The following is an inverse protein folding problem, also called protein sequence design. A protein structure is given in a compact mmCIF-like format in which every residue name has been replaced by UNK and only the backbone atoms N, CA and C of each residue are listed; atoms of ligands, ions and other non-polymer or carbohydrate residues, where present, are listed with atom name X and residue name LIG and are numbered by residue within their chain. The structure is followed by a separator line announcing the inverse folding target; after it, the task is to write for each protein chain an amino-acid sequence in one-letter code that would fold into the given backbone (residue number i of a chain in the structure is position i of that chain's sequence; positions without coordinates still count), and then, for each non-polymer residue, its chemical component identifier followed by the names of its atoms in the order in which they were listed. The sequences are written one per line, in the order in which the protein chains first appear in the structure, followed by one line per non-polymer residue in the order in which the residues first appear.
data_IF_658134573259
#
_entry.id   IF_658134573259
#
_cell.length_a   1.000
_cell.length_b   1.000
_cell.length_c   1.000
_cell.angle_alpha   90.00
_cell.angle_beta   90.00
_cell.angle_gamma   90.00
#
_symmetry.space_group_name_H-M   'P 1'
#
loop_
_entity.id
_entity.type
_entity.pdbx_description
1 polymer ?
#
# COMPACT_ATOMS: atom_id res chain seq x y z
N UNK A 1 -38.02 -23.59 -4.86
CA UNK A 1 -36.81 -23.15 -4.02
C UNK A 1 -37.28 -23.55 -2.81
N UNK A 2 -36.51 -24.62 -1.75
CA UNK A 2 -36.67 -24.81 -0.32
C UNK A 2 -36.92 -23.44 0.86
N UNK A 3 -36.21 -22.48 0.54
CA UNK A 3 -36.44 -21.53 1.17
C UNK A 3 -36.85 -20.10 0.56
N UNK A 4 -37.57 -20.26 -0.35
CA UNK A 4 -38.39 -18.70 -1.32
C UNK A 4 -38.98 -17.42 -0.45
N UNK A 5 -39.53 -18.14 0.72
CA UNK A 5 -39.71 -17.05 1.58
C UNK A 5 -39.01 -16.34 2.75
N UNK A 6 -37.75 -17.45 2.54
CA UNK A 6 -36.94 -16.36 3.75
C UNK A 6 -36.76 -15.08 3.46
N UNK A 7 -36.89 -14.13 3.67
CA UNK A 7 -35.95 -12.69 3.60
C UNK A 7 -34.70 -12.52 3.93
N UNK A 8 -34.12 -12.67 2.82
CA UNK A 8 -32.31 -12.87 2.99
C UNK A 8 -31.82 -11.58 3.39
N UNK A 9 -32.50 -9.97 3.22
CA UNK A 9 -32.21 -8.88 3.27
C UNK A 9 -31.45 -8.50 4.39
N UNK A 10 -32.27 -8.90 5.60
CA UNK A 10 -31.82 -8.98 6.73
C UNK A 10 -30.72 -9.79 7.60
N UNK A 11 -30.58 -11.23 7.05
CA UNK A 11 -29.75 -12.25 6.75
C UNK A 11 -27.63 -11.37 6.87
N UNK A 12 -27.54 -11.60 8.33
CA UNK A 12 -26.05 -11.57 8.26
C UNK A 12 -24.76 -12.39 7.71
N UNK A 13 -24.16 -11.90 6.81
CA UNK A 13 -23.41 -12.82 5.74
C UNK A 13 -21.91 -12.00 6.29
N UNK A 14 -20.80 -12.45 5.86
CA UNK A 14 -19.38 -11.82 5.50
C UNK A 14 -19.75 -11.33 3.90
N UNK A 15 -19.57 -10.02 4.07
CA UNK A 15 -19.51 -9.13 2.75
C UNK A 15 -18.32 -9.10 2.07
N UNK A 16 -17.39 -9.88 2.79
CA UNK A 16 -15.43 -10.38 1.87
C UNK A 16 -15.43 -8.44 1.75
N UNK A 17 -14.55 -8.49 0.37
CA UNK A 17 -13.97 -7.57 -0.02
C UNK A 17 -15.33 -6.02 -0.73
N UNK A 18 -16.72 -6.36 -0.35
CA UNK A 18 -17.39 -5.32 -0.60
C UNK A 18 -17.48 -3.94 0.30
N UNK A 19 -16.57 -4.06 1.82
CA UNK A 19 -16.23 -3.09 2.62
C UNK A 19 -14.70 -1.89 2.04
N UNK A 20 -14.12 -2.58 0.87
CA UNK A 20 -12.95 -2.31 0.20
C UNK A 20 -13.32 -0.27 0.04
N UNK A 21 -13.98 -0.04 -0.93
CA UNK A 21 -14.49 1.02 -1.12
C UNK A 21 -14.52 2.20 0.11
N UNK A 22 -15.16 1.78 1.03
CA UNK A 22 -14.95 2.81 2.65
C UNK A 22 -13.67 2.54 2.93
N UNK A 23 -12.88 1.73 3.27
CA UNK A 23 -11.45 1.87 3.53
C UNK A 23 -11.33 2.88 2.60
N UNK A 24 -10.86 2.56 1.29
CA UNK A 24 -9.94 3.69 0.41
C UNK A 24 -10.33 5.23 0.24
N UNK A 25 -11.74 5.15 0.83
CA UNK A 25 -12.49 6.31 0.73
C UNK A 25 -12.53 7.28 1.87
N UNK A 26 -12.25 6.93 2.75
CA UNK A 26 -11.43 6.86 4.22
C UNK A 26 -9.65 7.30 3.95
N UNK A 27 -9.46 6.25 3.34
CA UNK A 27 -7.67 6.71 2.98
C UNK A 27 -7.09 7.97 2.25
N UNK A 28 -8.06 7.84 1.29
CA UNK A 28 -8.29 9.16 0.57
C UNK A 28 -8.41 10.85 1.31
N UNK A 29 -9.80 10.93 2.16
CA UNK A 29 -9.87 12.19 3.09
C UNK A 29 -8.97 12.09 4.13
N UNK A 30 -8.09 11.02 4.65
CA UNK A 30 -7.17 10.64 5.70
C UNK A 30 -5.83 11.16 5.19
N UNK A 31 -5.82 11.56 3.51
CA UNK A 31 -4.52 12.24 2.74
C UNK A 31 -3.41 11.06 2.85
N UNK A 32 -4.01 9.40 2.81
CA UNK A 32 -2.81 8.99 2.90
C UNK A 32 -2.56 8.27 1.75
N UNK A 33 -3.58 8.61 0.47
CA UNK A 33 -3.65 7.98 -0.62
C UNK A 33 -3.85 8.86 -1.89
N UNK A 34 -3.68 9.17 -2.93
CA UNK A 34 -4.64 9.57 -4.35
C UNK A 34 -4.38 8.04 -5.48
N UNK A 35 -5.22 8.42 -5.88
CA UNK A 35 -5.89 7.35 -7.18
C UNK A 35 -4.57 6.65 -7.67
N UNK A 36 -3.00 7.46 -7.74
CA UNK A 36 -1.98 6.86 -8.85
C UNK A 36 -1.01 6.53 -7.30
N UNK A 37 -1.41 6.68 -6.06
CA UNK A 37 -0.37 6.20 -5.38
C UNK A 37 -0.25 5.24 -5.32
N UNK A 38 1.05 4.24 -5.47
CA UNK A 38 1.44 3.23 -5.36
C UNK A 38 1.45 2.47 -4.32
N UNK A 39 0.68 1.22 -4.61
CA UNK A 39 0.41 0.33 -3.15
C UNK A 39 1.00 -1.15 -3.07
N UNK A 40 1.82 -1.37 -2.21
CA UNK A 40 2.28 -2.76 -1.95
C UNK A 40 1.77 -3.66 -2.44
N UNK A 41 1.70 -4.67 -3.48
CA UNK A 41 0.36 -6.10 -3.94
C UNK A 41 1.43 -7.23 -3.48
N UNK A 42 2.66 -7.26 -2.46
CA UNK A 42 3.76 -8.69 -2.45
C UNK A 42 3.35 -9.31 -0.83
N UNK A 43 3.61 -10.79 -0.58
CA UNK A 43 3.41 -11.26 0.18
C UNK A 43 4.35 -10.46 1.65
N UNK A 44 3.07 -10.13 2.56
CA UNK A 44 3.36 -9.83 3.96
C UNK A 44 2.79 -10.21 5.08
N UNK A 45 3.60 -10.49 6.00
CA UNK A 45 3.31 -10.93 7.93
C UNK A 45 2.86 -9.92 8.68
N UNK A 46 1.71 -10.01 8.57
CA UNK A 46 1.20 -8.80 10.37
C UNK A 46 0.96 -9.47 11.60
N UNK A 47 1.99 -9.70 12.19
CA UNK A 47 2.35 -10.53 13.43
C UNK A 47 1.97 -12.16 12.77
N UNK A 48 1.01 -12.93 13.55
CA UNK A 48 0.54 -14.13 12.97
C UNK A 48 -0.36 -14.23 12.10
N UNK A 49 -0.73 -12.89 11.24
CA UNK A 49 -2.10 -13.00 10.13
C UNK A 49 -1.24 -12.92 8.89
N UNK A 50 -1.08 -14.19 8.33
CA UNK A 50 -0.60 -13.91 7.24
C UNK A 50 -1.55 -14.05 5.94
N UNK A 51 -2.46 -12.86 5.27
CA UNK A 51 -3.88 -12.83 4.05
C UNK A 51 -2.60 -13.17 3.01
N UNK A 52 -3.81 -13.71 2.50
CA UNK A 52 -3.39 -13.51 0.48
C UNK A 52 -4.39 -13.23 -0.24
N UNK A 53 -3.85 -12.72 -1.18
CA UNK A 53 -5.15 -12.30 -2.20
C UNK A 53 -6.07 -13.82 -2.54
N UNK A 54 -7.41 -13.52 -3.24
CA UNK A 54 -8.38 -14.61 -3.64
C UNK A 54 -7.44 -15.65 -4.74
N UNK A 55 -6.82 -15.09 -5.64
CA UNK A 55 -6.10 -15.50 -6.34
C UNK A 55 -4.83 -16.02 -6.20
N UNK A 56 -4.35 -15.67 -5.39
CA UNK A 56 -2.78 -16.28 -4.63
C UNK A 56 -1.96 -15.94 -5.77
N UNK A 57 -2.22 -14.70 -6.09
CA UNK A 57 -1.11 -13.90 -6.56
C UNK A 57 -1.14 -12.73 -6.42
N UNK A 58 0.98 -11.91 -6.63
CA UNK A 58 0.36 -10.78 -6.35
C UNK A 58 1.36 -9.62 -7.70
N UNK A 59 0.55 -8.81 -7.76
CA UNK A 59 1.16 -7.60 -8.77
C UNK A 59 2.14 -6.81 -8.52
N UNK A 60 2.58 -7.13 -7.40
CA UNK A 60 3.63 -6.43 -6.65
C UNK A 60 3.15 -4.45 -6.60
N UNK A 61 3.81 -3.35 -7.04
CA UNK A 61 3.70 -2.11 -6.96
C UNK A 61 2.47 -1.88 -8.20
N UNK A 62 1.49 -1.30 -7.21
CA UNK A 62 0.12 -1.29 -8.25
C UNK A 62 -0.78 0.25 -7.59
N UNK A 63 -1.00 0.63 -8.37
CA UNK A 63 -2.16 2.04 -8.66
C UNK A 63 -3.03 1.90 -7.45
N UNK A 64 -3.56 3.20 -6.76
CA UNK A 64 -4.64 2.53 -5.59
C UNK A 64 -5.72 2.61 -6.23
N UNK A 65 -6.20 3.23 -7.21
CA UNK A 65 -7.66 2.91 -8.29
C UNK A 65 -7.80 1.64 -8.74
N UNK A 66 -6.35 1.14 -8.96
CA UNK A 66 -6.41 -0.16 -9.61
C UNK A 66 -6.38 -1.83 -8.84
N UNK A 67 -5.63 -1.41 -7.56
CA UNK A 67 -5.91 -2.11 -6.27
C UNK A 67 -7.32 -2.28 -5.97
N UNK A 68 -7.65 -1.23 -5.87
CA UNK A 68 -9.29 -1.15 -5.50
C UNK A 68 -10.45 -1.93 -6.35
N UNK A 69 -9.87 -1.53 -7.53
CA UNK A 69 -10.57 -1.65 -8.74
C UNK A 69 -10.14 -3.72 -8.93
N UNK A 70 -8.93 -3.94 -8.74
CA UNK A 70 -8.61 -5.66 -9.00
C UNK A 70 -9.10 -6.34 -7.31
N UNK A 71 -9.63 -5.26 -6.51
CA UNK A 71 -9.97 -6.43 -4.90
C UNK A 71 -8.65 -7.04 -4.31
N UNK A 72 -7.14 -6.51 -4.57
CA UNK A 72 -6.76 -7.01 -3.92
C UNK A 72 -6.51 -6.50 -2.41
N UNK A 73 -6.19 -7.47 -1.71
CA UNK A 73 -5.82 -7.75 -0.01
C UNK A 73 -4.98 -7.13 0.25
N UNK A 74 -3.59 -7.10 0.34
CA UNK A 74 -2.89 -7.09 0.83
C UNK A 74 -2.40 -5.25 0.73
N UNK A 75 -3.04 -4.69 0.25
CA UNK A 75 -3.53 -3.00 -0.67
C UNK A 75 -4.28 -2.60 0.55
N UNK A 76 -5.15 -3.02 0.75
CA UNK A 76 -6.39 -2.87 1.71
C UNK A 76 -5.71 -3.22 3.05
N UNK A 77 -5.14 -4.48 3.35
CA UNK A 77 -4.41 -4.55 4.61
C UNK A 77 -3.71 -3.62 5.06
N UNK A 78 -3.21 -2.99 4.46
CA UNK A 78 -1.69 -1.93 4.28
C UNK A 78 -2.70 -0.81 4.54
N UNK A 79 -3.40 -0.52 4.18
CA UNK A 79 -4.23 1.04 4.25
C UNK A 79 -5.11 1.00 5.98
N UNK A 80 -5.56 0.15 5.92
CA UNK A 80 -6.04 -0.39 7.21
C UNK A 80 -5.12 0.05 8.69
N UNK A 81 -4.04 -1.18 8.23
CA UNK A 81 -3.16 -0.45 9.14
C UNK A 81 -2.62 1.19 9.72
N UNK A 82 -2.82 1.74 8.15
CA UNK A 82 -2.31 3.06 8.29
C UNK A 82 -3.30 3.95 8.41
N UNK A 83 -4.40 3.50 8.51
CA UNK A 83 -5.89 4.40 8.93
C UNK A 83 -5.82 5.21 10.31
N UNK A 84 -5.47 6.35 10.27
CA UNK A 84 -5.65 6.61 11.73
C UNK A 84 -7.38 6.50 12.17
N UNK A 85 -7.26 6.34 13.64
CA UNK A 85 -8.55 6.00 14.20
C UNK A 85 -9.44 7.08 14.22
N UNK A 86 -10.91 6.78 14.10
CA UNK A 86 -11.45 5.23 14.61
C UNK A 86 -10.91 4.47 13.70
N UNK A 87 -10.67 4.65 12.33
CA UNK A 87 -10.47 3.63 11.28
C UNK A 87 -11.61 3.51 10.48
N UNK A 88 -12.00 2.01 9.75
CA UNK A 88 -12.96 1.60 9.27
C UNK A 88 -13.96 1.01 10.13
N UNK A 89 -13.88 0.37 11.65
CA UNK A 89 -14.07 0.21 12.39
C UNK A 89 -14.98 1.41 12.87
N UNK A 90 -15.02 2.33 12.95
CA UNK A 90 -15.29 3.15 13.95
C UNK A 90 -16.35 3.89 13.01
N UNK A 91 -16.15 3.73 11.38
CA UNK A 91 -17.07 4.33 10.73
C UNK A 91 -17.90 3.19 10.13
N UNK A 92 -18.11 2.25 10.30
CA UNK A 92 -18.92 1.16 10.22
C UNK A 92 -19.65 1.73 11.81
N UNK A 93 -19.79 1.60 12.57
CA UNK A 93 -20.14 1.75 14.20
C UNK A 93 -21.27 2.93 13.66
N UNK A 94 -20.48 4.36 13.23
CA UNK A 94 -21.05 5.47 12.96
C UNK A 94 -22.30 5.20 12.34
N UNK A 95 -22.10 4.19 11.35
CA UNK A 95 -23.05 4.02 10.03
C UNK A 95 -24.40 3.44 10.82
N UNK A 96 -24.12 3.09 11.89
CA UNK A 96 -25.44 2.00 12.53
C UNK A 96 -25.13 0.20 12.39
N UNK A 97 -23.94 -0.08 11.82
CA UNK A 97 -23.55 -1.11 11.42
C UNK A 97 -23.38 -1.84 12.82
N UNK A 98 -24.23 -3.13 13.43
CA UNK A 98 -24.40 -3.96 14.78
C UNK A 98 -22.80 -4.76 14.26
N UNK A 99 -21.51 -4.19 15.18
CA UNK A 99 -20.19 -5.01 15.43
C UNK A 99 -20.26 -5.43 16.52
N UNK A 100 -20.49 -6.75 16.58
CA UNK A 100 -20.78 -7.21 18.14
C UNK A 100 -19.59 -7.82 18.84
N UNK A 101 -18.08 -8.18 18.32
CA UNK A 101 -17.20 -8.05 18.43
C UNK A 101 -16.29 -6.43 18.86
N UNK A 102 -15.77 -6.42 19.97
CA UNK A 102 -14.66 -5.43 19.87
C UNK A 102 -14.10 -4.79 19.35
N UNK A 103 -13.04 -5.92 18.73
CA UNK A 103 -12.23 -5.39 17.59
C UNK A 103 -12.15 -6.65 16.94
N UNK A 104 -11.97 -5.95 15.24
CA UNK A 104 -11.98 -7.08 14.83
C UNK A 104 -10.33 -6.90 13.69
N UNK A 105 -9.87 -6.23 14.00
CA UNK A 105 -8.58 -5.73 13.40
C UNK A 105 -8.25 -6.01 12.26
N UNK A 106 -7.26 -5.65 11.57
CA UNK A 106 -6.74 -5.57 10.12
C UNK A 106 -7.78 -6.45 9.40
N UNK A 107 -8.03 -7.80 9.66
CA UNK A 107 -9.08 -8.59 9.15
C UNK A 107 -10.70 -7.97 8.51
N UNK A 108 -11.26 -6.78 9.42
CA UNK A 108 -11.71 -5.97 8.78
C UNK A 108 -12.20 -5.50 7.38
N UNK A 109 -10.71 -5.62 6.87
CA UNK A 109 -10.53 -4.49 5.80
C UNK A 109 -11.03 -5.69 4.10
N UNK A 110 -11.17 -7.08 4.67
CA UNK A 110 -11.66 -7.79 3.89
C UNK A 110 -12.68 -8.67 4.07
N UNK A 111 -13.69 -8.18 5.12
CA UNK A 111 -14.77 -8.64 5.19
C UNK A 111 -15.08 -9.48 6.62
N UNK A 112 -14.06 -9.67 7.68
CA UNK A 112 -13.52 -10.75 9.04
C UNK A 112 -15.80 -10.13 9.57
N UNK A 113 -16.25 -9.03 9.13
CA UNK A 113 -17.39 -8.82 9.93
C UNK A 113 -18.77 -9.18 9.10
N UNK A 114 -19.75 -9.87 10.11
CA UNK A 114 -20.79 -9.94 9.41
C UNK A 114 -21.91 -8.68 8.76
N UNK A 115 -22.53 -8.47 7.75
CA UNK A 115 -23.30 -7.45 7.25
C UNK A 115 -24.60 -7.89 6.83
N UNK A 116 -25.92 -7.31 7.26
CA UNK A 116 -26.40 -7.79 6.28
C UNK A 116 -26.69 -6.81 4.79
N UNK A 117 -27.65 -7.28 3.60
CA UNK A 117 -27.94 -6.56 2.46
C UNK A 117 -28.09 -5.07 2.70
N UNK A 118 -29.35 -5.06 3.88
CA UNK A 118 -29.76 -3.34 4.44
C UNK A 118 -28.45 -2.92 4.13
N UNK A 119 -27.31 -3.26 5.10
CA UNK A 119 -26.42 -2.55 5.84
C UNK A 119 -25.49 -2.08 4.72
N UNK A 120 -25.25 -3.12 3.56
CA UNK A 120 -24.27 -2.57 1.81
C UNK A 120 -24.91 -1.59 1.51
N UNK A 121 -26.67 -1.79 1.32
CA UNK A 121 -27.20 -0.83 0.67
C UNK A 121 -27.21 0.55 1.04
N UNK A 122 -27.34 0.94 2.38
CA UNK A 122 -26.74 1.78 2.60
C UNK A 122 -25.71 2.58 3.18
N UNK A 123 -24.48 1.45 3.30
CA UNK A 123 -23.84 2.36 2.85
C UNK A 123 -23.03 2.85 2.11
N UNK A 124 -23.51 2.41 0.67
CA UNK A 124 -23.09 2.26 -0.33
C UNK A 124 -24.30 3.67 -1.07
N UNK A 125 -24.84 3.51 -0.96
CA UNK A 125 -26.35 4.91 -0.70
C UNK A 125 -25.37 6.22 -0.21
N UNK A 126 -25.11 6.00 1.21
CA UNK A 126 -24.03 6.90 2.44
C UNK A 126 -22.30 7.14 1.42
N UNK A 127 -21.78 6.32 0.72
CA UNK A 127 -20.79 7.01 0.02
C UNK A 127 -21.50 7.48 -1.40
N UNK A 128 -22.24 6.89 -1.84
CA UNK A 128 -23.27 7.96 -3.26
C UNK A 128 -23.05 9.27 -2.91
N UNK A 129 -23.74 9.29 -2.04
CA UNK A 129 -24.62 10.98 -0.99
C UNK A 129 -23.15 11.62 -0.61
N UNK A 130 -21.68 10.74 -0.10
CA UNK A 130 -21.03 11.75 0.38
C UNK A 130 -21.52 12.30 2.09
N UNK A 131 -21.93 11.03 2.70
CA UNK A 131 -22.39 11.03 4.16
C UNK A 131 -21.05 10.51 4.97
N UNK A 132 -21.85 10.41 5.90
CA UNK A 132 -21.14 9.59 7.23
C UNK A 132 -19.22 10.30 7.30
N UNK A 133 -19.37 11.52 7.15
CA UNK A 133 -18.03 12.05 6.68
C UNK A 133 -17.24 11.65 6.18
N UNK A 134 -17.51 11.40 4.73
CA UNK A 134 -16.92 10.98 3.77
C UNK A 134 -16.41 12.52 2.78
N UNK A 135 -15.50 12.60 2.72
CA UNK A 135 -16.06 14.03 1.17
C UNK A 135 -16.72 13.63 0.32
N UNK A 136 -17.19 14.96 -0.70
CA UNK A 136 -17.43 14.98 -2.20
C UNK A 136 -16.58 14.44 -2.68
N UNK A 137 -15.44 14.82 -2.24
CA UNK A 137 -14.10 14.19 -3.18
C UNK A 137 -13.73 12.80 -3.17
N UNK A 138 -13.35 12.41 -1.81
CA UNK A 138 -12.95 10.45 -2.29
C UNK A 138 -14.16 10.16 -2.52
N UNK A 139 -15.44 10.43 -2.03
CA UNK A 139 -16.59 9.61 -2.58
C UNK A 139 -16.44 9.66 -4.09
N UNK A 140 -16.63 10.89 -4.63
CA UNK A 140 -16.39 10.62 -6.62
C UNK A 140 -15.47 9.78 -7.03
N UNK A 141 -13.95 9.99 -6.27
CA UNK A 141 -12.43 9.38 -6.83
C UNK A 141 -13.02 8.02 -6.35
N UNK A 142 -13.60 7.65 -5.33
CA UNK A 142 -13.84 6.31 -5.21
C UNK A 142 -14.80 5.33 -6.05
N UNK A 143 -16.20 6.04 -6.17
CA UNK A 143 -17.13 5.32 -7.34
C UNK A 143 -16.35 5.53 -8.92
N UNK A 144 -15.58 6.24 -9.20
CA UNK A 144 -14.71 6.49 -10.25
C UNK A 144 -13.59 5.63 -10.40
N UNK A 145 -12.79 5.18 -9.15
CA UNK A 145 -12.26 3.73 -9.76
C UNK A 145 -12.88 2.76 -9.89
N UNK A 146 -14.18 2.27 -9.25
CA UNK A 146 -15.04 1.47 -9.70
C UNK A 146 -16.11 1.78 -10.73
N UNK A 147 -16.36 2.38 -11.50
CA UNK A 147 -16.85 2.65 -12.68
C UNK A 147 -16.62 1.62 -13.60
N UNK A 148 -17.74 0.72 -14.08
CA UNK A 148 -17.74 -0.57 -14.69
C UNK A 148 -17.13 -0.21 -16.20
N UNK A 149 -16.04 -0.47 -16.64
CA UNK A 149 -14.83 -0.76 -17.90
C UNK A 149 -15.23 -2.24 -18.48
N UNK A 150 -15.92 -3.37 -18.01
CA UNK A 150 -16.29 -4.23 -18.91
C UNK A 150 -17.37 -3.94 -19.73
N UNK A 151 -17.18 -4.58 -20.96
CA UNK A 151 -18.02 -4.52 -22.15
C UNK A 151 -19.16 -4.74 -22.08
N UNK A 152 -19.78 -5.66 -21.56
CA UNK A 152 -20.90 -6.44 -20.93
C UNK A 152 -21.41 -5.77 -19.28
N UNK A 153 -21.06 -4.90 -19.03
CA UNK A 153 -21.61 -3.87 -17.71
C UNK A 153 -22.47 -2.54 -18.08
N UNK A 154 -23.18 -2.71 -17.25
CA UNK A 154 -23.90 -1.24 -17.73
C UNK A 154 -23.02 0.28 -17.55
N UNK A 155 -23.74 1.11 -18.39
CA UNK A 155 -22.47 2.19 -18.92
C UNK A 155 -22.96 3.18 -17.04
N UNK A 156 -22.34 3.87 -17.34
CA UNK A 156 -22.62 5.00 -15.49
C UNK A 156 -22.35 3.77 -14.25
N UNK A 157 -22.82 2.40 -14.37
CA UNK A 157 -22.23 1.59 -12.92
C UNK A 157 -21.32 1.96 -12.13
N UNK A 158 -20.81 2.11 -11.22
CA UNK A 158 -19.90 1.85 -9.93
C UNK A 158 -20.66 0.27 -9.17
N UNK A 159 -19.20 -0.62 -9.32
CA UNK A 159 -19.80 -1.58 -8.65
C UNK A 159 -18.26 -2.13 -8.04
N UNK A 160 -18.50 -2.75 -7.11
CA UNK A 160 -17.99 -3.81 -6.13
C UNK A 160 -18.22 -5.49 -5.90
N UNK A 161 -17.40 -6.37 -6.46
CA UNK A 161 -17.53 -7.41 -5.62
C UNK A 161 -17.06 -7.75 -4.01
N UNK A 162 -17.66 -8.76 -3.43
CA UNK A 162 -17.21 -9.30 -2.06
C UNK A 162 -17.35 -10.86 -2.19
N UNK A 163 -16.46 -11.38 -2.03
CA UNK A 163 -16.54 -12.49 -1.69
C UNK A 163 -15.78 -13.37 -0.56
N UNK A 164 -16.71 -13.91 0.36
CA UNK A 164 -16.45 -14.12 1.64
C UNK A 164 -15.47 -15.72 1.60
N UNK A 165 -14.71 -15.25 2.67
CA UNK A 165 -13.89 -16.71 3.16
C UNK A 165 -14.38 -18.09 3.00
N UNK A 166 -13.79 -19.39 2.23
CA UNK A 166 -14.80 -20.55 1.86
C UNK A 166 -15.55 -20.11 1.10
N UNK A 167 -15.75 -19.30 0.47
CA UNK A 167 -16.90 -19.42 -0.73
C UNK A 167 -18.31 -19.56 -0.62
N UNK A 168 -18.64 -19.14 0.77
CA UNK A 168 -20.06 -19.46 1.41
C UNK A 168 -21.00 -18.23 0.63
N UNK A 169 -20.58 -16.92 0.62
CA UNK A 169 -21.15 -15.62 -0.23
C UNK A 169 -20.40 -15.31 -1.30
N UNK A 170 -21.38 -14.70 -2.10
CA UNK A 170 -20.69 -14.00 -3.33
C UNK A 170 -21.78 -12.66 -3.41
N UNK A 171 -20.97 -11.58 -3.44
CA UNK A 171 -21.86 -10.34 -3.71
C UNK A 171 -21.47 -9.63 -4.29
N UNK A 172 -22.61 -8.75 -4.89
CA UNK A 172 -22.17 -7.62 -5.69
C UNK A 172 -22.71 -6.43 -5.76
N UNK A 173 -22.59 -5.43 -4.73
CA UNK A 173 -23.33 -4.43 -4.50
C UNK A 173 -22.36 -3.12 -5.69
N UNK A 174 -23.68 -2.15 -6.21
CA UNK A 174 -23.67 -1.06 -7.50
C UNK A 174 -24.36 0.13 -7.33
N UNK A 175 -23.81 1.35 -7.56
CA UNK A 175 -24.31 2.61 -7.77
C UNK A 175 -24.46 2.67 -9.00
N UNK A 176 -25.65 3.01 -9.66
CA UNK A 176 -26.19 3.64 -11.07
C UNK A 176 -26.94 5.20 -10.64
N UNK A 177 -26.82 5.77 -11.47
CA UNK A 177 -27.31 7.35 -11.03
C UNK A 177 -27.37 7.21 -9.27
N UNK A 178 -29.08 7.52 -8.95
CA UNK A 178 -29.79 7.70 -7.53
C UNK A 178 -30.20 6.27 -7.42
N UNK A 179 -29.51 4.88 -7.73
CA UNK A 179 -29.79 3.78 -7.72
C UNK A 179 -28.80 3.34 -6.69
N UNK A 180 -29.28 2.18 -6.16
CA UNK A 180 -27.93 1.35 -5.07
C UNK A 180 -29.03 0.13 -5.15
N UNK A 181 -27.75 -0.90 -5.70
CA UNK A 181 -28.43 -2.22 -5.85
C UNK A 181 -27.49 -3.39 -5.21
N UNK A 182 -28.14 -4.54 -4.63
CA UNK A 182 -27.26 -5.29 -3.75
C UNK A 182 -27.95 -6.53 -4.40
N UNK A 183 -26.85 -7.63 -4.54
CA UNK A 183 -27.09 -8.98 -5.16
C UNK A 183 -26.44 -9.80 -3.81
N UNK A 184 -26.62 -10.80 -3.82
CA UNK A 184 -26.31 -11.84 -2.75
C UNK A 184 -26.60 -13.19 -3.31
N UNK A 185 -25.85 -14.05 -3.68
CA UNK A 185 -25.82 -15.52 -4.14
C UNK A 185 -24.60 -16.66 -2.96
N UNK A 186 -25.25 -17.30 -2.31
CA UNK A 186 -25.24 -18.15 -1.56
C UNK A 186 -25.97 -19.22 -0.60
N UNK A 187 -25.82 -20.07 0.38
CA UNK A 187 -26.88 -20.71 1.04
C UNK A 187 -27.05 -20.09 2.25
N UNK A 188 -28.60 -19.99 2.75
CA UNK A 188 -28.94 -19.40 3.77
C UNK A 188 -28.30 -20.19 5.15
N UNK A 189 -28.28 -21.85 5.17
CA UNK A 189 -26.96 -22.55 6.51
C UNK A 189 -26.06 -22.41 6.06
N UNK A 190 -25.20 -21.16 5.43
CA UNK A 190 -23.85 -21.34 5.47
C UNK A 190 -23.00 -22.08 4.76
N UNK A 191 -23.37 -23.01 3.89
CA UNK A 191 -23.01 -23.72 3.25
C UNK A 191 -21.69 -23.76 2.41
N UNK A 192 -20.40 -24.07 2.34
CA UNK A 192 -19.46 -23.50 1.40
C UNK A 192 -20.24 -23.99 -0.33
N UNK A 193 -19.85 -23.38 -1.45
CA UNK A 193 -20.06 -23.43 -2.35
C UNK A 193 -18.57 -23.61 -3.54
N UNK A 194 -18.21 -24.63 -3.70
CA UNK A 194 -16.48 -24.75 -4.35
C UNK A 194 -16.72 -23.53 -5.54
N UNK A 195 -16.04 -23.17 -5.91
CA UNK A 195 -16.33 -22.31 -7.30
C UNK A 195 -17.30 -21.04 -7.17
N UNK A 196 -17.88 -20.54 -5.96
CA UNK A 196 -18.56 -19.46 -5.65
C UNK A 196 -17.72 -17.99 -6.15
N UNK A 197 -17.04 -17.53 -6.88
CA UNK A 197 -16.77 -15.98 -6.98
C UNK A 197 -17.71 -15.48 -7.72
N UNK A 198 -17.73 -13.87 -6.77
CA UNK A 198 -18.59 -13.18 -6.92
C UNK A 198 -18.47 -12.50 -8.77
N UNK A 199 -17.70 -12.15 -8.88
CA UNK A 199 -17.71 -12.17 -10.29
C UNK A 199 -18.07 -12.59 -11.64
N UNK A 200 -18.06 -13.94 -10.99
CA UNK A 200 -19.04 -15.04 -11.94
C UNK A 200 -20.30 -14.95 -12.14
N UNK A 201 -20.66 -15.27 -10.76
CA UNK A 201 -22.23 -15.55 -10.30
C UNK A 201 -23.00 -13.81 -9.98
N UNK A 202 -22.61 -13.09 -8.85
CA UNK A 202 -23.76 -12.13 -8.46
C UNK A 202 -23.17 -11.17 -8.95
N UNK A 203 -21.92 -10.67 -9.73
CA UNK A 203 -21.84 -9.33 -10.56
C UNK A 203 -22.63 -9.56 -11.47
N UNK A 204 -23.08 -10.49 -13.19
CA UNK A 204 -23.50 -10.64 -14.04
C UNK A 204 -25.23 -10.70 -13.78
N UNK A 205 -25.89 -10.94 -11.97
CA UNK A 205 -27.07 -10.19 -11.76
C UNK A 205 -27.34 -9.35 -11.76
N UNK A 206 -26.29 -8.66 -11.22
CA UNK A 206 -26.50 -7.03 -10.70
C UNK A 206 -26.61 -6.53 -11.93
N UNK A 207 -25.86 -6.82 -13.33
CA UNK A 207 -25.81 -6.18 -14.29
C UNK A 207 -26.74 -6.33 -15.28
N UNK A 208 -27.56 -7.52 -15.27
CA UNK A 208 -28.80 -7.72 -15.48
C UNK A 208 -29.93 -7.13 -14.93
N UNK A 209 -29.48 -7.48 -13.39
CA UNK A 209 -30.89 -6.28 -12.95
C UNK A 209 -30.60 -4.89 -13.10
N UNK A 210 -29.42 -4.09 -13.46
CA UNK A 210 -29.31 -3.20 -13.50
C UNK A 210 -30.18 -2.72 -15.38
N UNK A 211 -29.78 -3.32 -16.02
CA UNK A 211 -30.01 -3.06 -17.71
C UNK A 211 -31.46 -3.57 -17.81
N UNK A 212 -32.09 -4.63 -16.61
CA UNK A 212 -33.51 -4.91 -16.84
C UNK A 212 -34.56 -3.56 -16.83
N UNK A 213 -33.57 -3.13 -15.24
CA UNK A 213 -34.62 -2.08 -14.89
C UNK A 213 -34.73 -0.88 -15.58
N UNK A 214 -34.04 -0.75 -16.43
CA UNK A 214 -33.76 0.55 -17.87
C UNK A 214 -32.42 1.24 -17.20
N UNK A 215 -31.91 1.08 -15.83
CA UNK A 215 -31.11 1.97 -14.96
C UNK A 215 -30.16 2.93 -15.57
N UNK A 216 -30.07 3.94 -16.14
CA UNK A 216 -28.80 4.47 -17.02
C UNK A 216 -28.63 5.97 -16.47
N UNK A 217 -27.32 6.44 -16.03
CA UNK A 217 -27.11 7.47 -15.57
C UNK A 217 -25.41 7.57 -16.13
N UNK A 218 -25.73 8.98 -16.50
CA UNK A 218 -24.14 9.76 -16.53
C UNK A 218 -23.53 9.63 -14.95
N UNK A 219 -22.30 9.71 -15.49
CA UNK A 219 -21.54 9.86 -13.90
C UNK A 219 -21.55 11.23 -13.07
N UNK A 220 -21.68 11.09 -12.04
CA UNK A 220 -22.08 12.48 -11.36
C UNK A 220 -21.02 13.39 -11.94
N UNK A 221 -21.14 14.35 -11.32
CA UNK A 221 -19.98 16.10 -12.43
C UNK A 221 -18.87 15.36 -11.04
N UNK A 222 -17.87 15.98 -11.67
CA UNK A 222 -16.72 15.99 -10.78
C UNK A 222 -16.30 16.88 -9.89
N UNK A 223 -16.78 16.56 -8.35
CA UNK A 223 -17.02 18.51 -7.82
C UNK A 223 -15.38 19.01 -8.16
N UNK A 224 -15.55 20.50 -7.26
CA UNK A 224 -14.41 21.84 -7.74
C UNK A 224 -13.31 21.21 -6.97
N UNK A 225 -13.65 20.62 -6.06
CA UNK A 225 -12.37 20.02 -5.21
C UNK A 225 -11.17 19.52 -5.49
N UNK A 226 -11.80 18.60 -6.44
CA UNK A 226 -10.89 17.69 -7.49
C UNK A 226 -9.94 18.63 -8.89
N UNK A 227 -8.74 18.48 -8.92
CA UNK A 227 -7.58 18.75 -9.74
C UNK A 227 -7.60 18.14 -10.16
N UNK A 228 -6.39 18.48 -11.51
CA UNK A 228 -5.70 17.82 -12.40
C UNK A 228 -4.09 17.96 -12.27
N UNK A 229 -3.41 16.56 -12.01
CA UNK A 229 -1.98 17.09 -11.91
C UNK A 229 -0.88 16.20 -12.78
N UNK A 230 -0.04 17.03 -13.31
CA UNK A 230 0.74 15.60 -13.49
C UNK A 230 1.60 14.98 -13.23
N UNK A 231 1.66 13.86 -13.30
CA UNK A 231 2.02 12.87 -12.26
C UNK A 231 3.34 12.19 -13.70
N UNK A 232 4.48 11.27 -12.55
CA UNK A 232 5.17 10.12 -13.58
C UNK A 232 4.23 9.11 -13.56
N UNK A 233 4.16 8.48 -14.68
CA UNK A 233 3.27 7.39 -15.00
C UNK A 233 3.70 6.21 -14.05
N UNK A 234 5.31 6.04 -14.15
CA UNK A 234 5.40 5.57 -13.14
C UNK A 234 5.47 4.95 -11.77
N UNK A 235 6.07 6.48 -11.07
CA UNK A 235 6.33 6.64 -9.77
C UNK A 235 4.40 6.67 -9.04
N UNK A 236 3.40 7.06 -9.84
CA UNK A 236 2.48 7.98 -9.08
C UNK A 236 2.90 9.36 -8.77
N UNK A 237 4.11 9.65 -8.23
CA UNK A 237 4.53 10.88 -8.02
C UNK A 237 4.12 12.34 -9.13
N UNK A 238 4.55 13.06 -8.64
CA UNK A 238 4.30 15.14 -9.12
C UNK A 238 5.63 14.80 -10.43
N UNK A 239 5.22 14.94 -11.87
CA UNK A 239 5.86 14.42 -12.69
C UNK A 239 7.26 15.82 -12.80
N UNK A 240 8.75 15.43 -12.38
CA UNK A 240 9.98 16.35 -12.89
C UNK A 240 10.46 16.32 -14.31
N UNK A 241 11.21 16.77 -14.62
CA UNK A 241 11.75 17.16 -16.05
C UNK A 241 12.22 15.94 -16.78
N UNK A 242 12.66 15.42 -15.88
CA UNK A 242 13.70 13.95 -15.93
C UNK A 242 12.26 12.93 -16.14
N UNK A 243 11.02 13.03 -15.64
CA UNK A 243 9.98 11.99 -15.87
C UNK A 243 10.22 11.53 -17.48
N UNK A 244 10.75 10.54 -18.07
CA UNK A 244 10.17 10.03 -19.53
C UNK A 244 8.37 10.01 -20.21
N UNK A 245 8.06 9.66 -18.91
CA UNK A 245 6.04 9.46 -19.28
C UNK A 245 5.62 9.61 -18.07
N UNK A 246 5.12 10.78 -18.69
CA UNK A 246 4.09 11.59 -17.50
C UNK A 246 2.44 11.41 -18.20
N UNK A 247 1.50 11.45 -17.10
CA UNK A 247 0.11 11.33 -17.42
C UNK A 247 -0.59 12.35 -16.39
N UNK A 248 -1.66 12.93 -17.28
CA UNK A 248 -2.42 13.62 -15.97
C UNK A 248 -3.37 12.64 -15.13
N UNK A 249 -3.97 13.07 -13.92
CA UNK A 249 -4.55 12.31 -13.22
C UNK A 249 -5.27 13.20 -11.82
N UNK A 250 -6.30 12.91 -10.80
CA UNK A 250 -6.88 13.01 -10.17
C UNK A 250 -6.51 13.36 -8.89
N UNK A 251 -6.24 14.82 -7.99
CA UNK A 251 -5.83 14.32 -7.31
C UNK A 251 -7.24 15.45 -5.78
N UNK A 252 -6.79 15.60 -4.58
CA UNK A 252 -7.55 16.25 -3.93
C UNK A 252 -6.36 17.43 -3.12
N UNK A 253 -6.34 18.40 -3.48
CA UNK A 253 -5.62 19.89 -2.96
C UNK A 253 -5.67 19.97 -1.43
N UNK A 254 -4.46 19.63 -0.62
CA UNK A 254 -4.17 20.09 0.89
C UNK A 254 -4.66 18.78 0.99
N UNK A 255 -4.83 17.59 0.64
CA UNK A 255 -5.29 16.25 1.17
C UNK A 255 -4.29 15.24 0.75
N UNK A 256 -4.42 15.00 -0.67
CA UNK A 256 -3.42 13.99 -1.39
C UNK A 256 -2.08 14.27 -1.11
N UNK A 257 -1.55 12.91 -0.63
CA UNK A 257 0.37 12.91 -0.98
C UNK A 257 0.99 13.12 -1.40
N UNK A 258 1.37 14.25 -2.08
CA UNK A 258 1.81 14.00 -3.20
C UNK A 258 3.85 15.01 -3.24
N UNK A 259 4.37 14.13 -3.18
CA UNK A 259 6.09 14.03 -3.39
C UNK A 259 6.46 14.49 -4.91
N UNK A 260 7.49 14.98 -5.01
CA UNK A 260 8.38 15.05 -6.54
C UNK A 260 8.87 13.31 -6.70
N UNK A 261 8.59 13.24 -8.06
CA UNK A 261 9.11 11.91 -8.60
C UNK A 261 10.69 11.79 -8.50
N UNK A 262 11.24 11.03 -7.04
CA UNK A 262 12.56 10.56 -7.15
C UNK A 262 12.77 9.38 -7.83
N UNK A 263 12.32 8.81 -8.49
CA UNK A 263 12.45 7.45 -9.09
C UNK A 263 13.85 7.87 -10.30
N UNK A 264 13.08 8.51 -10.79
CA UNK A 264 14.06 9.23 -12.47
C UNK A 264 15.14 10.14 -12.10
N UNK A 265 16.58 10.17 -12.44
CA UNK A 265 17.80 10.68 -11.68
C UNK A 265 18.57 10.61 -13.05
N UNK A 266 18.93 12.20 -12.94
CA UNK A 266 19.82 12.13 -13.94
C UNK A 266 21.37 11.48 -13.56
N UNK A 267 22.06 11.19 -14.61
CA UNK A 267 23.24 9.86 -14.26
C UNK A 267 24.37 10.31 -15.43
N UNK A 268 25.74 10.30 -15.02
CA UNK A 268 26.52 10.51 -15.98
C UNK A 268 26.89 8.59 -16.28
N UNK A 269 27.27 8.18 -17.30
CA UNK A 269 27.82 6.54 -17.45
C UNK A 269 29.04 6.40 -18.41
N UNK A 270 29.50 6.17 -18.57
CA UNK A 270 30.71 5.28 -19.28
C UNK A 270 30.03 4.72 -20.46
N UNK A 271 31.07 3.97 -21.42
CA UNK A 271 30.79 3.38 -22.74
C UNK A 271 30.58 2.00 -22.54
N UNK A 272 30.79 1.55 -21.23
CA UNK A 272 30.64 0.30 -20.41
C UNK A 272 28.97 0.04 -20.02
N UNK A 273 28.22 1.09 -19.49
CA UNK A 273 27.59 1.63 -19.08
C UNK A 273 27.50 1.90 -17.23
N UNK A 274 28.57 1.78 -16.88
CA UNK A 274 29.11 2.09 -15.17
C UNK A 274 28.84 3.53 -15.03
N UNK A 275 27.98 4.06 -13.66
CA UNK A 275 27.96 5.34 -13.38
C UNK A 275 29.55 5.98 -13.47
N UNK A 276 29.52 7.19 -14.02
CA UNK A 276 30.55 7.95 -13.59
C UNK A 276 31.12 9.04 -13.00
N UNK A 277 32.05 9.83 -12.56
CA UNK A 277 31.63 11.28 -12.21
C UNK A 277 31.36 12.14 -13.33
N UNK A 278 30.93 13.21 -13.53
CA UNK A 278 30.36 13.99 -14.37
C UNK A 278 31.68 14.53 -15.30
N UNK A 279 32.84 14.17 -14.61
CA UNK A 279 34.07 14.99 -15.10
C UNK A 279 35.25 13.11 -15.93
N UNK A 280 34.35 12.72 -16.05
CA UNK A 280 35.29 11.27 -16.12
C UNK A 280 35.13 11.55 -18.16
N UNK A 281 36.04 11.09 -18.90
CA UNK A 281 36.30 11.48 -20.46
C UNK A 281 35.65 10.50 -20.98
N UNK A 282 34.75 9.65 -20.73
CA UNK A 282 33.64 9.53 -21.60
C UNK A 282 32.13 8.95 -20.90
N UNK A 283 31.84 10.10 -20.19
CA UNK A 283 30.79 10.60 -19.26
C UNK A 283 29.67 11.00 -20.33
N UNK A 284 28.81 10.41 -20.45
CA UNK A 284 27.67 10.47 -21.37
C UNK A 284 26.53 10.74 -20.37
N UNK A 285 25.62 11.64 -20.69
CA UNK A 285 24.48 12.39 -19.74
C UNK A 285 23.22 10.60 -20.06
N UNK A 286 22.78 10.31 -19.12
CA UNK A 286 21.71 9.43 -18.92
C UNK A 286 20.51 9.50 -18.17
N UNK A 287 18.98 9.13 -18.44
CA UNK A 287 18.28 9.12 -16.95
C UNK A 287 17.97 7.70 -16.79
N UNK A 288 18.20 7.62 -15.73
CA UNK A 288 18.16 6.47 -14.98
C UNK A 288 17.04 6.53 -13.86
N UNK A 289 16.29 4.53 -13.99
CA UNK A 289 15.46 4.77 -12.69
C UNK A 289 16.01 4.11 -11.46
N UNK A 290 15.98 4.64 -9.76
CA UNK A 290 16.17 4.32 -9.05
C UNK A 290 15.21 4.19 -8.09
N UNK A 291 15.00 2.72 -7.69
CA UNK A 291 14.19 1.73 -6.70
C UNK A 291 14.59 1.55 -5.56
N UNK A 292 14.08 1.68 -4.64
CA UNK A 292 15.04 0.31 -3.46
C UNK A 292 14.61 -0.88 -3.83
N UNK A 293 15.30 -1.79 -2.97
CA UNK A 293 15.70 -3.12 -3.64
C UNK A 293 14.45 -3.74 -3.40
N UNK A 294 13.59 -3.54 -2.06
CA UNK A 294 12.49 -4.13 -1.76
C UNK A 294 11.78 -3.57 -3.21
N UNK A 295 11.28 -2.49 -3.69
CA UNK A 295 10.53 -2.07 -5.22
C UNK A 295 10.98 -2.82 -6.10
N UNK A 296 12.48 -3.26 -6.28
CA UNK A 296 13.09 -3.62 -7.19
C UNK A 296 12.46 -5.61 -7.19
N UNK A 297 12.38 -6.06 -6.09
CA UNK A 297 12.17 -7.34 -5.68
C UNK A 297 10.51 -7.53 -6.05
N UNK A 298 9.53 -6.44 -5.43
CA UNK A 298 8.36 -6.94 -5.98
C UNK A 298 8.08 -6.83 -7.51
N UNK A 299 8.82 -5.58 -8.20
CA UNK A 299 8.33 -5.83 -9.07
C UNK A 299 8.98 -6.93 -10.40
N UNK A 300 10.10 -7.55 -9.85
CA UNK A 300 10.75 -9.11 -10.06
C UNK A 300 9.66 -10.45 -9.90
N UNK A 301 9.00 -10.59 -8.80
CA UNK A 301 8.10 -11.58 -8.42
C UNK A 301 7.09 -10.79 -9.11
N UNK A 302 6.24 -9.78 -9.52
CA UNK A 302 5.11 -9.60 -9.89
C UNK A 302 5.56 -9.73 -11.38
N UNK A 303 6.42 -10.34 -12.05
CA UNK A 303 6.81 -10.49 -13.74
C UNK A 303 7.24 -9.23 -14.79
N UNK A 304 7.20 -7.50 -14.09
CA UNK A 304 7.24 -6.92 -14.52
C UNK A 304 9.22 -6.10 -13.87
N UNK A 305 10.09 -6.68 -14.28
CA UNK A 305 11.01 -6.35 -13.82
C UNK A 305 11.52 -4.74 -14.17
N UNK A 306 12.48 -4.17 -13.28
CA UNK A 306 12.47 -3.08 -13.47
C UNK A 306 14.18 -2.69 -13.74
N UNK A 307 14.38 -1.91 -14.00
CA UNK A 307 16.24 -1.46 -14.51
C UNK A 307 16.80 -1.61 -13.40
N UNK A 308 18.12 -1.85 -12.55
CA UNK A 308 18.93 -1.73 -11.75
C UNK A 308 19.51 -0.87 -12.17
N UNK A 309 19.70 0.57 -11.21
CA UNK A 309 20.11 1.77 -11.33
C UNK A 309 21.91 1.09 -11.63
N UNK A 310 22.27 1.88 -12.32
CA UNK A 310 23.63 1.53 -13.17
C UNK A 310 24.94 1.43 -11.83
N UNK A 311 25.76 0.81 -11.75
CA UNK A 311 26.91 0.61 -10.47
C UNK A 311 27.60 1.84 -10.99
N UNK A 312 28.06 2.60 -9.63
CA UNK A 312 29.23 3.61 -9.62
C UNK A 312 30.28 2.70 -9.97
N UNK A 313 31.42 3.77 -10.98
CA UNK A 313 32.58 2.84 -10.71
C UNK A 313 33.10 4.24 -10.29
N UNK A 314 34.26 4.39 -9.48
CA UNK A 314 35.14 5.17 -8.85
C UNK A 314 36.16 5.87 -9.76
N UNK A 315 36.51 7.17 -9.82
CA UNK A 315 37.52 7.40 -10.72
C UNK A 315 38.95 6.35 -10.23
N UNK A 316 39.60 5.71 -11.15
CA UNK A 316 41.17 5.37 -11.54
C UNK A 316 41.75 6.09 -10.06
N UNK A 317 42.23 5.62 -9.26
CA UNK A 317 43.13 5.90 -7.71
C UNK A 317 44.05 6.97 -8.95
N UNK A 318 43.83 8.29 -9.39
CA UNK A 318 45.02 8.91 -9.48
C UNK A 318 46.14 8.83 -8.26
N UNK A 319 47.54 8.36 -8.27
CA UNK A 319 48.71 8.33 -6.82
C UNK A 319 48.52 9.42 -6.22
N UNK A 320 48.35 9.13 -4.95
CA UNK A 320 48.30 9.34 -3.49
C UNK A 320 49.17 10.67 -4.14
N UNK A 321 48.67 11.96 -3.10
CA UNK A 321 50.00 12.77 -2.35
C UNK A 321 50.36 12.26 -1.29
N UNK A 322 51.27 12.43 -1.46
CA UNK A 322 52.39 11.68 0.67
C UNK A 322 51.59 12.97 1.50
N UNK A 323 50.97 11.50 2.47
CA UNK A 323 50.31 12.12 3.59
C UNK A 323 50.78 12.56 4.47
N UNK A 324 51.84 14.28 4.43
CA UNK A 324 51.66 14.57 5.66
C UNK A 324 51.08 14.84 6.69
N UNK A 325 51.50 14.02 7.78
CA UNK A 325 50.58 14.04 9.15
C UNK A 325 50.55 15.57 9.98
N UNK A 326 49.27 16.10 9.37
CA UNK A 326 49.34 17.37 9.72
C UNK A 326 47.38 17.01 10.79
N UNK A 327 47.72 17.24 11.83
CA UNK A 327 46.34 17.00 12.81
C UNK A 327 45.44 18.44 12.20
N UNK A 328 44.38 17.92 11.26
CA UNK A 328 43.30 18.67 10.93
C UNK A 328 42.40 18.03 11.37
N UNK A 329 40.80 18.58 12.04
CA UNK A 329 40.07 18.22 11.96
C UNK A 329 39.00 18.05 10.95
N UNK A 330 38.79 16.90 10.38
CA UNK A 330 37.60 17.03 9.25
C UNK A 330 36.80 18.41 8.97
N UNK A 331 36.33 18.64 7.61
CA UNK A 331 35.64 19.65 7.48
C UNK A 331 34.14 18.96 7.80
N UNK A 332 33.23 20.20 7.90
CA UNK A 332 31.91 19.73 8.53
C UNK A 332 31.62 19.20 6.57
N UNK A 333 31.25 18.15 6.99
CA UNK A 333 30.33 17.38 5.95
C UNK A 333 29.05 18.26 5.18
N UNK A 334 29.60 18.24 3.54
CA UNK A 334 28.14 18.66 3.14
C UNK A 334 27.34 17.82 2.88
N UNK A 335 26.55 18.47 3.66
CA UNK A 335 24.94 17.93 3.49
C UNK A 335 24.69 16.87 2.28
N UNK A 336 24.72 15.73 2.81
CA UNK A 336 24.59 14.71 1.69
C UNK A 336 23.10 14.55 0.90
N UNK A 337 22.50 14.85 -0.03
CA UNK A 337 21.45 14.87 -0.88
C UNK A 337 21.07 13.83 -1.02
N UNK A 338 19.78 13.58 -0.34
CA UNK A 338 18.69 12.25 -0.23
C UNK A 338 18.04 12.02 1.42
N UNK A 339 16.97 11.69 1.10
CA UNK A 339 16.65 10.92 2.42
C UNK A 339 17.10 9.96 3.23
N UNK A 340 17.60 10.65 4.48
CA UNK A 340 18.36 9.16 5.45
C UNK A 340 17.63 7.81 5.82
N UNK A 341 18.29 6.84 6.01
CA UNK A 341 17.72 5.64 6.01
C UNK A 341 16.24 5.38 6.61
N UNK A 342 15.45 4.30 6.15
CA UNK A 342 14.53 4.62 7.40
C UNK A 342 14.19 3.17 7.61
N UNK A 343 14.38 3.20 9.08
CA UNK A 343 14.30 1.95 10.04
C UNK A 343 13.03 1.44 9.90
N UNK A 344 12.94 -0.06 9.02
CA UNK A 344 11.47 -0.74 9.42
C UNK A 344 11.67 -1.52 10.42
N UNK A 345 12.56 -2.45 11.27
CA UNK A 345 12.72 -2.90 11.96
C UNK A 345 14.29 -2.83 13.10
N UNK A 346 14.18 -2.44 14.27
CA UNK A 346 12.97 -2.65 15.17
C UNK A 346 11.98 -1.44 14.72
N UNK A 347 10.90 -1.78 15.15
CA UNK A 347 9.46 -0.41 15.32
C UNK A 347 9.58 -0.01 16.97
N UNK A 348 9.69 1.73 16.95
CA UNK A 348 9.81 1.89 18.42
C UNK A 348 8.07 1.64 19.10
N UNK A 349 6.54 1.42 18.42
CA UNK A 349 5.81 1.26 19.19
C UNK A 349 5.58 -0.09 19.38
N UNK A 350 6.62 -1.17 19.58
CA UNK A 350 6.39 -2.81 19.94
C UNK A 350 7.75 -2.85 21.23
N UNK A 351 6.68 -3.68 22.07
CA UNK A 351 7.83 -4.09 22.90
C UNK A 351 8.46 -5.35 23.02
N UNK A 352 9.70 -5.47 23.02
CA UNK A 352 10.42 -6.52 22.91
C UNK A 352 10.83 -7.29 24.12
N UNK A 353 10.26 -8.55 24.00
CA UNK A 353 9.87 -9.73 25.47
C UNK A 353 11.52 -11.21 24.69
N UNK A 354 12.13 -10.82 26.10
CA UNK A 354 13.33 -11.69 25.29
C UNK A 354 12.97 -12.93 26.64
N UNK A 355 12.55 -14.34 25.60
CA UNK A 355 12.72 -15.56 26.21
C UNK A 355 13.71 -16.31 26.81
N UNK A 356 13.77 -16.46 28.09
CA UNK A 356 15.09 -17.19 28.66
C UNK A 356 15.24 -18.86 28.26
N UNK A 357 13.82 -19.36 27.80
CA UNK A 357 14.10 -20.70 26.90
C UNK A 357 14.09 -21.26 26.19
N UNK A 358 14.07 -19.75 25.35
CA UNK A 358 14.51 -19.85 23.79
C UNK A 358 15.72 -19.18 23.16
N UNK A 359 16.89 -18.91 23.49
CA UNK A 359 17.38 -17.52 23.43
C UNK A 359 17.73 -17.86 21.79
N UNK A 360 17.22 -18.35 21.04
CA UNK A 360 17.41 -18.75 19.47
C UNK A 360 16.45 -17.79 19.17
N UNK A 361 15.62 -17.09 19.90
CA UNK A 361 14.16 -16.74 19.28
C UNK A 361 13.81 -15.25 19.54
N UNK A 362 15.29 -14.40 20.35
CA UNK A 362 15.23 -13.33 20.66
C UNK A 362 16.21 -12.53 19.89
N UNK A 363 16.94 -13.14 18.77
CA UNK A 363 16.97 -12.60 17.65
C UNK A 363 16.43 -10.90 17.28
N UNK A 364 16.29 -9.70 17.12
CA UNK A 364 15.19 -8.93 16.28
C UNK A 364 16.35 -8.83 15.04
N UNK A 365 15.38 -8.72 14.41
CA UNK A 365 16.07 -8.33 12.48
C UNK A 365 16.33 -6.25 12.87
N UNK A 366 17.59 -6.12 12.62
CA UNK A 366 17.48 -4.87 12.26
C UNK A 366 17.77 -4.99 10.68
N UNK A 367 16.31 -3.81 10.15
CA UNK A 367 16.29 -3.50 8.76
C UNK A 367 15.25 -2.26 8.92
N UNK A 368 16.65 -1.95 7.50
CA UNK A 368 16.43 -0.20 7.19
C UNK A 368 16.07 -0.46 5.59
N UNK A 369 15.62 0.92 5.03
CA UNK A 369 15.08 1.14 3.59
C UNK A 369 15.90 2.53 3.59
N UNK A 370 16.64 2.37 2.31
CA UNK A 370 18.21 3.49 1.87
C UNK A 370 17.62 3.54 0.75
N UNK A 371 17.69 4.92 0.58
CA UNK A 371 17.77 5.80 -0.55
C UNK A 371 18.50 4.69 -1.84
N UNK A 372 17.85 4.56 -3.11
CA UNK A 372 18.15 4.00 -3.89
C UNK A 372 19.55 4.05 -4.54
N UNK A 373 20.43 3.09 -4.30
CA UNK A 373 22.02 3.00 -4.86
C UNK A 373 22.96 2.33 -3.67
N UNK A 374 22.11 2.90 -2.16
CA UNK A 374 23.33 2.17 -0.91
C UNK A 374 22.97 0.80 -1.26
N UNK A 375 23.98 -0.18 -0.91
CA UNK A 375 24.12 -1.48 -0.56
C UNK A 375 24.00 -1.75 0.72
N UNK A 376 24.87 -1.06 1.76
CA UNK A 376 25.03 -1.12 2.79
C UNK A 376 24.76 -0.45 4.33
N UNK A 377 24.48 -0.93 5.33
CA UNK A 377 23.37 -0.36 6.28
C UNK A 377 24.25 -0.27 7.93
N UNK A 378 24.76 0.47 8.23
CA UNK A 378 25.91 0.18 9.35
C UNK A 378 24.94 0.38 10.69
N UNK A 379 24.87 -0.62 11.13
CA UNK A 379 24.24 -0.34 12.71
C UNK A 379 25.10 -0.64 14.19
N UNK A 380 24.32 0.57 15.21
CA UNK A 380 24.63 1.03 16.19
C UNK A 380 23.82 0.98 17.16
N UNK A 381 24.12 0.76 18.50
CA UNK A 381 23.53 0.84 19.23
C UNK A 381 23.81 1.82 20.52
N UNK A 382 23.28 2.87 20.73
CA UNK A 382 24.53 4.01 21.52
C UNK A 382 25.69 3.97 20.70
N UNK A 383 26.70 3.87 21.17
CA UNK A 383 28.27 4.23 20.27
C UNK A 383 28.76 2.81 20.31
N UNK A 384 28.35 1.87 20.16
CA UNK A 384 28.53 0.39 19.82
C UNK A 384 28.08 -0.23 18.55
N UNK A 385 29.10 -0.46 17.73
CA UNK A 385 28.87 -0.87 16.33
C UNK A 385 28.49 -2.39 16.33
N UNK A 386 27.11 -3.09 15.52
CA UNK A 386 26.20 -4.19 15.84
C UNK A 386 26.86 -4.85 14.61
N UNK A 387 27.11 -4.31 13.77
CA UNK A 387 27.36 -5.13 12.54
C UNK A 387 26.84 -4.05 10.92
N UNK A 388 26.57 -4.89 9.93
CA UNK A 388 25.99 -4.25 8.49
C UNK A 388 25.50 -5.31 8.20
N UNK A 389 24.11 -4.57 7.68
CA UNK A 389 22.75 -5.28 6.87
C UNK A 389 22.69 -4.82 5.15
N UNK A 390 22.66 -5.91 4.57
CA UNK A 390 22.21 -5.13 2.78
C UNK A 390 20.66 -5.31 2.80
N UNK A 391 20.62 -4.05 2.33
CA UNK A 391 18.34 -4.69 2.07
C UNK A 391 17.75 -5.69 1.25
N UNK A 392 17.04 -5.71 2.31
CA UNK A 392 16.33 -7.41 2.52
C UNK A 392 17.06 -8.64 2.65
N UNK A 393 18.34 -7.85 3.35
CA UNK A 393 18.83 -9.36 4.23
C UNK A 393 19.25 -8.79 5.39
N UNK A 394 18.27 -8.16 6.49
CA UNK A 394 18.66 -7.79 7.89
C UNK A 394 19.85 -8.37 8.95
N UNK A 395 20.69 -7.66 9.67
CA UNK A 395 20.66 -8.30 10.56
C UNK A 395 20.54 -8.66 11.45
N UNK A 396 20.50 -9.75 12.54
CA UNK A 396 20.13 -10.30 13.48
C UNK A 396 21.02 -10.05 14.88
N UNK A 397 20.32 -9.29 15.57
CA UNK A 397 20.87 -8.52 16.73
C UNK A 397 20.11 -9.10 17.90
N UNK A 398 20.95 -9.47 18.97
CA UNK A 398 20.24 -10.20 20.43
C UNK A 398 20.61 -9.21 21.23
N UNK A 399 19.89 -8.76 21.80
CA UNK A 399 19.38 -7.37 22.71
C UNK A 399 19.80 -8.13 24.30
N UNK A 400 20.10 -7.16 25.23
CA UNK A 400 19.87 -7.45 26.47
C UNK A 400 18.76 -6.30 27.01
N UNK A 401 18.09 -7.01 28.13
CA UNK A 401 16.72 -6.60 28.69
C UNK A 401 17.20 -4.80 29.08
N UNK A 402 16.85 -3.83 28.49
CA UNK A 402 16.58 -2.58 28.19
C UNK A 402 16.06 -1.15 27.62
N UNK A 403 16.71 0.17 27.47
CA UNK A 403 16.35 0.72 26.81
C UNK A 403 17.35 0.83 25.69
N UNK A 404 17.45 0.89 24.35
CA UNK A 404 18.06 1.25 23.27
C UNK A 404 17.85 1.92 21.99
N UNK A 405 18.92 2.65 22.25
CA UNK A 405 19.16 3.78 20.82
C UNK A 405 19.70 3.14 19.89
N UNK A 406 19.08 2.96 18.82
CA UNK A 406 19.73 1.91 17.69
C UNK A 406 19.57 3.62 16.63
N UNK A 407 20.74 3.42 15.74
CA UNK A 407 21.21 4.10 14.93
C UNK A 407 21.33 3.07 13.52
N UNK A 408 20.95 3.57 11.99
CA UNK A 408 21.14 3.23 10.99
C UNK A 408 21.93 4.17 10.25
N UNK A 409 22.73 4.31 9.48
CA UNK A 409 23.46 4.91 8.60
C UNK A 409 24.10 4.55 7.39
N UNK A 410 23.92 5.15 6.15
CA UNK A 410 24.25 4.12 5.02
C UNK A 410 25.58 4.38 4.64
N UNK A 411 25.81 4.32 3.40
CA UNK A 411 26.56 4.54 2.97
C UNK A 411 27.17 5.93 2.50
N UNK A 412 26.48 6.82 2.46
CA UNK A 412 26.34 8.23 2.21
C UNK A 412 26.71 9.11 3.53
N UNK A 413 26.53 7.99 4.65
CA UNK A 413 26.75 8.75 6.14
C UNK A 413 25.69 9.67 6.65
N UNK A 414 24.28 9.69 5.81
CA UNK A 414 22.98 9.91 6.45
C UNK A 414 22.52 8.77 7.74
N UNK A 415 21.70 9.02 8.47
CA UNK A 415 21.52 8.50 9.80
C UNK A 415 20.15 8.88 10.04
N UNK A 416 19.37 7.54 11.05
CA UNK A 416 18.31 7.74 11.04
C UNK A 416 18.22 6.97 12.78
N UNK A 417 17.83 7.23 13.53
CA UNK A 417 17.51 6.89 14.88
C UNK A 417 16.35 6.39 15.61
N UNK A 418 16.35 5.47 16.26
CA UNK A 418 15.26 4.70 16.98
C UNK A 418 15.12 4.68 18.35
N UNK A 419 14.50 4.38 19.01
CA UNK A 419 14.30 4.08 20.42
C UNK A 419 13.31 2.70 20.60
N UNK A 420 14.21 1.62 21.31
CA UNK A 420 13.14 0.47 21.38
C UNK A 420 13.45 0.17 23.21
N UNK A 421 12.22 -0.40 24.00
CA UNK A 421 12.09 -1.18 25.00
C UNK A 421 12.42 -2.39 24.47
N UNK A 422 13.48 -3.30 25.55
CA UNK A 422 13.74 -4.75 25.72
C UNK A 422 13.40 -5.15 26.85
N UNK A 423 12.42 -6.05 27.30
CA UNK A 423 12.26 -6.72 28.29
C UNK A 423 12.75 -8.15 29.02
N UNK A 424 12.93 -8.61 29.82
CA UNK A 424 12.89 -9.53 30.30
C UNK A 424 11.45 -10.04 30.43
N UNK A 425 11.59 -11.65 29.51
CA UNK A 425 10.06 -12.20 30.24
C UNK A 425 10.23 -12.66 31.89
N UNK A 426 8.99 -12.24 32.62
CA UNK A 426 8.80 -12.45 34.07
C UNK A 426 9.03 -13.93 33.98
#
# INVERSE_FOLDING_TARGET
TLSGQVDGVLARRSPGSSLKPFLYALALDAGLIHPRTLLDDAPARFAEYNPENSDREFLGPIPARDALRKSRNLPAIHLAQKLPAPGLEGFLRKAGVALPRKDYGLALAIGAAELSMQDLVQLYAALARSELGISPAASWLTLEALRAREPLAPSGLAWKTGTSHGFRDAWATGVCGDWVLCVWVGHFDGKPMPGLFARKTAAPLLWQSVTRLGLSAPPKPRPSSITEILLCSLSGDLAGPLCPHRSRDLFIPGSSPITSCSVHREIFVDTAGHRVSPEHPDARRRVAEFWSPQRLAQFQRAGFPRPKAPLWQPPPFSSQPTVQEGLHSPPPAEAASGAPPRILSPQPTLHYVLRPQDPSKNAIPLDADVAPGNRQIYWFAGNRFLGTSQPAHPLLWQPTPGVWTLQAIDEEGRATRTQIQVDAAP
#
